data_IF_033025337521
#
_entry.id   IF_033025337521
#
_cell.length_a   1.000
_cell.length_b   1.000
_cell.length_c   1.000
_cell.angle_alpha   90.00
_cell.angle_beta   90.00
_cell.angle_gamma   90.00
#
_symmetry.space_group_name_H-M   'P 1'
#
loop_
_entity.id
_entity.type
_entity.pdbx_description
1 polymer ?
#
# COMPACT_ATOMS: atom_id res chain seq x y z
N UNK A 1 6.26 3.52 -7.98
CA UNK A 1 5.55 1.85 -8.12
C UNK A 1 4.41 1.40 -7.13
N UNK A 2 3.31 0.45 -7.71
CA UNK A 2 2.18 0.13 -6.60
C UNK A 2 2.41 -1.35 -6.66
N UNK A 3 2.32 -1.26 -5.50
CA UNK A 3 2.56 -2.85 -5.08
C UNK A 3 1.40 -3.00 -3.99
N UNK A 4 0.54 -3.78 -4.99
CA UNK A 4 -0.15 -4.42 -3.94
C UNK A 4 -0.15 -5.14 -3.18
N UNK A 5 -1.87 -5.33 -2.14
CA UNK A 5 -1.88 -6.65 -1.40
C UNK A 5 -1.57 -8.39 -2.40
N UNK A 6 -1.00 -9.12 -1.50
CA UNK A 6 -0.70 -10.50 -1.96
C UNK A 6 -1.75 -10.95 -2.66
N UNK A 7 -3.31 -10.74 -1.81
CA UNK A 7 -4.71 -11.20 -1.90
C UNK A 7 -5.31 -10.59 -3.27
N UNK A 8 -4.96 -9.58 -3.90
CA UNK A 8 -5.76 -8.73 -4.24
C UNK A 8 -4.83 -8.15 -5.86
N UNK A 9 -3.47 -8.87 -6.56
CA UNK A 9 -3.03 -8.16 -7.45
C UNK A 9 -3.60 -8.15 -8.68
N UNK A 10 -4.87 -8.88 -9.29
CA UNK A 10 -5.59 -8.79 -10.46
C UNK A 10 -5.99 -7.39 -10.41
N UNK A 11 -6.46 -6.56 -9.44
CA UNK A 11 -7.58 -5.30 -9.50
C UNK A 11 -6.33 -4.46 -9.70
N UNK A 12 -4.67 -4.60 -8.85
CA UNK A 12 -4.12 -3.47 -9.64
C UNK A 12 -3.59 -3.40 -10.74
N UNK A 13 -3.52 -4.43 -11.53
CA UNK A 13 -3.39 -4.91 -12.94
C UNK A 13 -4.48 -4.24 -13.54
N UNK A 14 -5.43 -4.47 -13.37
CA UNK A 14 -6.85 -3.90 -14.10
C UNK A 14 -7.17 -2.37 -13.66
N UNK A 15 -6.03 -1.98 -12.76
CA UNK A 15 -6.08 -0.62 -12.68
C UNK A 15 -5.01 0.17 -13.26
N UNK A 16 -3.60 -0.53 -13.45
CA UNK A 16 -2.66 0.28 -14.67
C UNK A 16 -3.05 -0.16 -15.89
N UNK A 17 -4.05 -1.19 -16.40
CA UNK A 17 -4.75 -0.95 -18.02
C UNK A 17 -5.39 0.01 -18.05
N UNK A 18 -6.67 0.31 -17.00
CA UNK A 18 -7.09 1.60 -17.45
C UNK A 18 -5.78 2.72 -17.27
N UNK A 19 -4.99 3.05 -16.49
CA UNK A 19 -4.28 3.98 -16.76
C UNK A 19 -3.61 4.22 -17.98
N UNK A 20 -3.20 3.14 -18.73
CA UNK A 20 -3.18 2.77 -19.95
C UNK A 20 -3.85 3.42 -21.03
N UNK A 21 -4.94 2.99 -20.90
CA UNK A 21 -6.11 3.25 -22.10
C UNK A 21 -6.35 4.63 -21.44
N UNK A 22 -6.00 5.38 -20.82
CA UNK A 22 -6.45 6.90 -20.21
C UNK A 22 -5.20 7.85 -21.15
N UNK A 23 -4.10 7.32 -21.16
CA UNK A 23 -3.68 7.72 -21.69
C UNK A 23 -1.68 8.06 -21.01
N UNK A 24 -1.99 7.49 -19.85
CA UNK A 24 -0.94 8.04 -18.84
C UNK A 24 0.62 7.08 -19.07
N UNK A 25 1.66 7.95 -19.80
CA UNK A 25 2.80 7.52 -20.34
C UNK A 25 3.35 6.44 -19.76
N UNK A 26 4.04 4.95 -20.48
CA UNK A 26 4.58 4.46 -19.79
C UNK A 26 5.57 4.36 -19.03
N UNK A 27 6.16 3.74 -18.27
CA UNK A 27 6.88 4.09 -16.89
C UNK A 27 6.08 4.53 -15.25
N UNK A 28 5.10 5.46 -16.37
CA UNK A 28 5.06 6.59 -15.32
C UNK A 28 3.67 5.80 -13.80
N UNK A 29 3.22 4.59 -14.23
CA UNK A 29 2.27 3.72 -13.23
C UNK A 29 3.22 2.00 -13.12
N UNK A 30 3.94 1.45 -12.55
CA UNK A 30 4.49 0.39 -12.21
C UNK A 30 3.91 -0.84 -11.44
N UNK A 31 3.51 -1.65 -11.67
CA UNK A 31 3.08 -2.62 -11.03
C UNK A 31 4.12 -3.99 -10.63
N UNK A 32 4.16 -4.04 -9.00
CA UNK A 32 5.28 -5.06 -8.39
C UNK A 32 4.11 -6.00 -7.73
N UNK A 33 4.52 -6.98 -8.00
CA UNK A 33 3.64 -8.23 -7.30
C UNK A 33 4.65 -9.23 -6.35
N UNK A 34 4.81 -9.73 -5.26
CA UNK A 34 5.11 -10.73 -4.65
C UNK A 34 4.43 -10.99 -3.37
N UNK A 35 5.22 -12.40 -3.46
CA UNK A 35 4.62 -13.17 -2.01
C UNK A 35 5.50 -12.91 -0.61
N UNK A 36 6.11 -12.04 -0.66
CA UNK A 36 7.54 -12.03 0.20
C UNK A 36 7.56 -10.54 -0.16
N UNK A 37 6.78 -9.55 0.49
CA UNK A 37 7.20 -8.05 0.48
C UNK A 37 8.00 -7.36 1.25
N UNK A 38 8.25 -8.22 2.49
CA UNK A 38 9.64 -7.59 3.42
C UNK A 38 10.92 -7.47 2.63
N UNK A 39 11.74 -7.75 2.19
CA UNK A 39 12.81 -7.77 1.04
C UNK A 39 12.43 -6.64 0.05
N UNK A 40 11.52 -6.90 -0.69
CA UNK A 40 11.21 -6.00 -1.83
C UNK A 40 10.77 -4.63 -1.47
N UNK A 41 10.07 -4.40 -0.48
CA UNK A 41 10.11 -2.74 0.55
C UNK A 41 11.25 -2.55 0.71
N UNK A 42 12.36 -3.47 1.53
CA UNK A 42 13.26 -2.51 2.22
C UNK A 42 14.84 -1.89 0.97
N UNK A 43 14.68 -3.28 -0.36
CA UNK A 43 15.43 -2.70 -0.98
C UNK A 43 14.56 -1.44 -1.92
N UNK A 44 13.60 -1.11 -2.01
CA UNK A 44 12.92 -0.31 -2.53
C UNK A 44 13.06 1.02 -2.08
N UNK A 45 13.20 1.27 -0.60
CA UNK A 45 13.13 2.51 0.34
C UNK A 45 14.63 2.53 0.66
N UNK A 46 15.29 1.61 0.57
CA UNK A 46 16.99 1.71 0.29
C UNK A 46 17.43 2.67 -1.13
N UNK A 47 16.70 2.87 -1.97
CA UNK A 47 16.51 3.20 -3.61
C UNK A 47 16.73 4.64 -3.37
N UNK A 48 18.14 5.50 -3.34
CA UNK A 48 17.95 6.49 -3.20
C UNK A 48 16.75 7.56 -3.96
N UNK A 49 16.39 7.16 -5.32
CA UNK A 49 15.22 7.78 -5.88
C UNK A 49 14.02 7.49 -5.77
N UNK A 50 13.89 6.50 -4.32
CA UNK A 50 12.83 6.55 -3.68
C UNK A 50 12.69 7.63 -2.57
N UNK A 51 11.55 8.76 -3.31
CA UNK A 51 11.20 9.66 -2.21
C UNK A 51 10.48 9.58 -1.55
N UNK A 52 8.58 8.87 -1.58
CA UNK A 52 7.79 8.94 -1.10
C UNK A 52 7.18 7.16 -0.66
N UNK A 53 6.67 7.20 0.57
CA UNK A 53 6.27 5.84 0.52
C UNK A 53 4.80 6.36 1.26
N UNK A 54 3.70 5.50 0.43
CA UNK A 54 2.35 5.51 0.72
C UNK A 54 1.78 4.62 1.17
N UNK A 55 1.21 4.24 2.03
CA UNK A 55 0.79 3.13 2.66
C UNK A 55 -0.45 3.30 3.24
N UNK A 56 -1.43 1.86 2.84
CA UNK A 56 -2.69 1.57 3.90
C UNK A 56 -2.95 -0.08 4.48
N UNK A 57 -2.99 0.42 5.15
CA UNK A 57 -3.25 -1.10 5.86
C UNK A 57 -3.05 -1.38 7.42
N UNK A 58 -2.27 -2.68 8.43
CA UNK A 58 -2.51 -2.21 9.54
C UNK A 58 -1.25 -1.42 10.06
N UNK A 59 -1.43 -1.10 11.24
CA UNK A 59 -0.56 -0.34 12.33
C UNK A 59 0.69 -1.06 12.35
N UNK A 60 0.84 -2.56 12.41
CA UNK A 60 1.76 -3.32 12.99
C UNK A 60 2.69 -3.19 11.68
N UNK A 61 2.37 -3.42 10.38
CA UNK A 61 2.76 -2.90 9.32
C UNK A 61 3.24 -1.53 9.42
N UNK A 62 2.66 -0.87 9.03
CA UNK A 62 2.64 0.61 9.17
C UNK A 62 4.05 0.96 9.99
N UNK A 63 4.45 0.39 11.12
CA UNK A 63 5.36 0.64 11.80
C UNK A 63 6.68 0.27 11.49
N UNK A 64 6.97 -1.16 11.14
CA UNK A 64 7.85 -1.57 10.63
C UNK A 64 8.39 -0.69 9.08
N UNK A 65 7.09 -0.21 8.41
CA UNK A 65 7.77 0.64 6.93
C UNK A 65 7.99 1.84 7.56
N UNK A 66 7.72 2.70 8.43
CA UNK A 66 7.94 3.90 9.26
C UNK A 66 9.66 3.77 9.90
N UNK A 67 10.14 2.55 10.38
CA UNK A 67 10.87 2.26 10.62
C UNK A 67 12.01 2.15 9.75
N UNK A 68 11.84 1.36 8.60
CA UNK A 68 12.81 1.05 7.84
C UNK A 68 13.08 2.55 6.78
N UNK A 69 11.64 3.45 6.54
CA UNK A 69 11.62 4.35 5.57
C UNK A 69 12.74 5.84 6.26
N UNK A 70 12.86 5.29 7.67
CA UNK A 70 13.39 6.47 8.56
C UNK A 70 15.28 6.08 8.37
N UNK A 71 15.39 5.19 8.00
CA UNK A 71 16.72 5.20 7.64
C UNK A 71 17.43 5.89 6.96
N UNK A 72 16.40 6.24 5.64
CA UNK A 72 16.63 6.90 4.40
C UNK A 72 15.81 8.18 4.24
N UNK A 73 15.63 8.33 5.55
CA UNK A 73 14.46 9.92 5.59
C UNK A 73 13.62 10.18 4.53
N UNK A 74 12.91 9.07 4.33
CA UNK A 74 11.68 9.06 3.10
C UNK A 74 9.92 9.31 3.37
N UNK A 75 10.20 10.56 3.06
CA UNK A 75 9.00 11.06 3.26
C UNK A 75 7.84 9.97 3.50
N UNK A 76 7.14 9.70 4.15
CA UNK A 76 5.73 8.71 4.53
C UNK A 76 4.42 9.81 4.80
N UNK A 77 3.35 8.95 4.20
CA UNK A 77 2.14 8.74 4.42
C UNK A 77 1.46 7.39 4.57
N UNK A 78 0.77 7.73 5.79
CA UNK A 78 0.33 6.24 6.23
C UNK A 78 -1.19 6.29 6.64
N UNK A 79 -2.21 5.67 6.05
CA UNK A 79 -3.36 5.09 6.69
C UNK A 79 -3.83 3.90 7.14
N UNK A 80 -3.57 3.95 8.41
CA UNK A 80 -3.56 2.66 9.36
C UNK A 80 -4.88 2.63 10.13
N UNK A 81 -4.84 1.39 11.12
CA UNK A 81 -6.02 1.09 11.51
C UNK A 81 -5.87 1.71 13.13
N UNK A 82 -7.28 2.26 13.15
CA UNK A 82 -7.66 3.16 14.47
C UNK A 82 -9.00 2.52 14.54
N UNK A 83 -9.69 3.84 15.04
CA UNK A 83 -11.63 3.75 16.25
C UNK A 83 -12.33 3.08 15.17
N UNK A 84 -12.93 2.31 15.04
CA UNK A 84 -14.11 1.54 13.92
C UNK A 84 -14.84 1.37 14.94
N UNK A 85 -15.72 2.39 15.62
CA UNK A 85 -16.97 1.98 16.81
C UNK A 85 -18.41 0.93 15.56
N UNK A 86 -18.54 0.15 16.23
CA UNK A 86 -19.64 -0.62 15.29
C UNK A 86 -20.62 -0.60 16.20
N UNK A 87 -21.65 -0.35 15.91
CA UNK A 87 -23.00 0.33 17.00
C UNK A 87 -24.11 -0.69 16.63
N UNK A 88 -24.31 -1.72 17.75
CA UNK A 88 -25.66 -2.30 17.87
C UNK A 88 -26.51 -2.31 18.27
N UNK A 89 -27.96 -1.87 17.78
CA UNK A 89 -29.28 -1.69 19.12
C UNK A 89 -29.73 -2.50 19.21
N UNK A 90 -30.57 -2.88 19.81
CA UNK A 90 -31.23 -3.82 20.41
C UNK A 90 -32.58 -4.67 19.56
N UNK A 91 -32.58 -3.62 18.34
CA UNK A 91 -33.60 -4.19 17.39
C UNK A 91 -33.02 -4.30 16.60
N UNK A 92 -31.99 -4.70 16.41
CA UNK A 92 -31.25 -5.53 15.10
C UNK A 92 -31.35 -6.92 15.23
N UNK A 93 -31.65 -7.28 13.97
CA UNK A 93 -31.91 -8.55 13.16
C UNK A 93 -30.21 -8.76 13.55
N UNK A 94 -30.27 -10.15 13.97
CA UNK A 94 -28.57 -10.34 14.05
C UNK A 94 -28.46 -12.11 13.76
N UNK A 95 -29.50 -12.57 13.14
CA UNK A 95 -29.75 -13.99 12.29
C UNK A 95 -29.50 -13.92 10.78
#
# INVERSE_FOLDING_TARGET
ILKPASETPLTAYALAALYQEAGVPPGVVNVLTTSNPGPVTAALLADPRVRKLSFTGSTGVGRVLLAEAAKHVVSCSMELGGNAPFLVFDDADLD
#
